data_IF_611333959457
#
_entry.id   IF_611333959457
#
_cell.length_a   1.000
_cell.length_b   1.000
_cell.length_c   1.000
_cell.angle_alpha   90.00
_cell.angle_beta   90.00
_cell.angle_gamma   90.00
#
_symmetry.space_group_name_H-M   'P 1'
#
loop_
_entity.id
_entity.type
_entity.pdbx_description
1 polymer ?
#
# COMPACT_ATOMS: atom_id res chain seq x y z
N UNK A 1 3.40 -14.03 16.74
CA UNK A 1 3.79 -13.17 15.08
C UNK A 1 5.06 -13.39 15.23
N UNK A 2 5.72 -13.74 14.20
CA UNK A 2 6.76 -13.74 13.26
C UNK A 2 7.26 -12.55 12.83
N UNK A 3 8.20 -12.10 13.86
CA UNK A 3 9.14 -10.55 13.29
C UNK A 3 9.58 -10.68 11.97
N UNK A 4 10.03 -11.88 11.77
CA UNK A 4 10.81 -12.36 9.96
C UNK A 4 9.42 -12.02 9.07
N UNK A 5 8.14 -12.16 9.58
CA UNK A 5 7.45 -11.68 8.09
C UNK A 5 7.43 -10.33 7.57
N UNK A 6 7.48 -9.24 8.34
CA UNK A 6 7.73 -8.08 8.56
C UNK A 6 8.64 -7.47 8.18
N UNK A 7 9.32 -8.36 7.18
CA UNK A 7 10.60 -7.54 6.65
C UNK A 7 10.98 -7.02 5.31
N UNK A 8 9.84 -6.28 4.48
CA UNK A 8 9.66 -5.65 3.18
C UNK A 8 9.42 -4.22 3.63
N UNK A 9 10.09 -3.69 2.69
CA UNK A 9 9.96 -1.90 3.30
C UNK A 9 9.00 -1.54 2.38
N UNK A 10 8.30 -1.06 3.15
CA UNK A 10 7.20 0.37 2.50
C UNK A 10 7.25 1.79 2.80
N UNK A 11 6.53 2.46 2.38
CA UNK A 11 6.21 3.84 2.61
C UNK A 11 5.19 4.39 2.18
N UNK A 12 4.68 4.98 3.10
CA UNK A 12 3.56 5.31 3.20
C UNK A 12 3.05 7.09 2.57
N UNK A 13 2.36 7.26 1.76
CA UNK A 13 2.25 8.42 1.13
C UNK A 13 1.01 9.11 1.42
N UNK A 14 0.49 10.73 1.77
CA UNK A 14 -0.57 10.87 1.66
C UNK A 14 -1.27 12.22 1.01
N UNK A 15 -2.47 12.06 0.75
CA UNK A 15 -2.82 13.07 -0.13
C UNK A 15 -2.51 14.36 0.52
N UNK A 16 -2.08 15.69 -0.26
CA UNK A 16 -2.33 17.00 0.21
C UNK A 16 -3.02 17.76 -1.01
N UNK A 17 -3.78 18.53 -0.57
CA UNK A 17 -4.70 19.26 -1.84
C UNK A 17 -4.48 20.70 -1.67
N UNK A 18 -3.52 20.75 -2.65
CA UNK A 18 -3.23 22.26 -3.04
C UNK A 18 -4.06 23.01 -3.95
N UNK A 19 -3.69 24.08 -4.11
CA UNK A 19 -4.35 25.25 -4.88
C UNK A 19 -3.56 25.56 -5.75
N UNK A 20 -3.04 25.77 -6.99
CA UNK A 20 -2.13 26.31 -8.14
C UNK A 20 -2.17 27.79 -8.23
N UNK A 21 -1.21 28.05 -9.06
CA UNK A 21 -1.45 29.73 -8.96
C UNK A 21 -2.79 29.87 -10.19
N UNK A 22 -3.19 28.84 -11.17
CA UNK A 22 -4.71 29.59 -11.53
C UNK A 22 -6.13 29.14 -10.87
N UNK A 23 -5.52 29.10 -9.28
CA UNK A 23 -6.61 28.74 -8.60
C UNK A 23 -7.45 27.32 -8.41
N UNK A 24 -6.74 26.22 -9.53
CA UNK A 24 -6.90 24.76 -9.15
C UNK A 24 -6.43 23.79 -8.43
N UNK A 25 -6.90 23.25 -7.84
CA UNK A 25 -7.14 22.15 -7.04
C UNK A 25 -6.65 21.25 -7.56
N UNK A 26 -5.08 20.92 -6.85
CA UNK A 26 -4.91 19.18 -7.45
C UNK A 26 -4.13 18.59 -6.23
N UNK A 27 -3.88 17.62 -6.14
CA UNK A 27 -3.79 16.87 -5.19
C UNK A 27 -2.32 16.45 -5.05
N UNK A 28 -1.29 16.11 -4.21
CA UNK A 28 0.22 15.87 -4.60
C UNK A 28 0.16 14.67 -3.46
N UNK A 29 1.19 14.09 -3.59
CA UNK A 29 1.25 13.09 -2.40
C UNK A 29 2.61 13.06 -1.85
N UNK A 30 2.64 13.32 -0.15
CA UNK A 30 3.73 13.44 0.23
C UNK A 30 4.21 12.45 1.39
N UNK A 31 5.14 11.53 1.54
CA UNK A 31 5.53 10.46 2.10
C UNK A 31 5.56 11.56 3.75
N UNK A 32 5.00 10.49 4.58
CA UNK A 32 4.53 10.46 5.86
C UNK A 32 5.37 9.68 6.60
N UNK A 33 5.86 8.13 6.43
CA UNK A 33 6.08 7.08 7.29
C UNK A 33 6.24 6.04 6.72
N UNK A 34 7.45 5.51 6.77
CA UNK A 34 7.96 4.23 6.70
C UNK A 34 7.90 2.94 7.28
N UNK A 35 8.10 2.22 6.88
CA UNK A 35 7.85 1.00 7.93
C UNK A 35 8.00 -0.78 6.85
N UNK A 36 7.98 -1.49 7.83
CA UNK A 36 8.47 -2.70 6.74
C UNK A 36 7.28 -3.50 6.88
N UNK A 37 6.60 -4.36 6.13
CA UNK A 37 5.96 -5.17 6.25
C UNK A 37 5.60 -6.61 5.75
N UNK A 38 4.30 -7.23 6.00
CA UNK A 38 4.86 -8.52 4.86
C UNK A 38 3.88 -8.49 4.09
N UNK A 39 4.02 -9.54 2.96
CA UNK A 39 3.32 -8.87 1.57
C UNK A 39 3.23 -10.46 1.52
N UNK A 40 1.88 -10.02 0.59
CA UNK A 40 1.31 -11.23 0.33
C UNK A 40 0.18 -11.03 -1.07
N UNK A 41 0.93 -11.70 -2.22
CA UNK A 41 0.15 -11.44 -3.39
C UNK A 41 -1.44 -11.97 -3.98
N UNK A 42 -2.35 -11.57 -4.77
CA UNK A 42 -2.85 -12.31 -4.80
C UNK A 42 -2.85 -13.05 -5.80
N UNK A 43 -3.35 -14.75 -5.51
CA UNK A 43 -2.65 -15.38 -6.41
C UNK A 43 -3.81 -15.99 -7.11
N UNK A 44 -4.85 -15.60 -7.39
CA UNK A 44 -5.99 -16.10 -7.95
C UNK A 44 -5.47 -15.57 -9.59
N UNK A 45 -4.97 -14.16 -10.26
CA UNK A 45 -4.84 -14.22 -11.05
C UNK A 45 -3.41 -14.50 -12.02
N UNK A 46 -2.84 -15.59 -11.35
CA UNK A 46 -1.54 -15.52 -11.87
C UNK A 46 -1.06 -16.74 -13.13
N UNK A 47 -1.87 -17.47 -12.82
CA UNK A 47 -1.64 -18.80 -13.64
C UNK A 47 -2.01 -18.45 -15.07
N UNK A 48 -2.48 -17.26 -15.59
CA UNK A 48 -2.94 -17.46 -16.95
C UNK A 48 -1.94 -16.20 -17.96
N UNK A 49 -0.89 -15.67 -17.05
CA UNK A 49 -0.25 -14.52 -17.90
C UNK A 49 0.78 -14.74 -18.20
N UNK A 50 1.37 -13.92 -19.35
CA UNK A 50 2.74 -13.31 -19.29
C UNK A 50 3.24 -13.25 -18.44
N UNK A 51 4.32 -13.95 -17.88
CA UNK A 51 4.95 -13.23 -16.77
C UNK A 51 5.43 -11.74 -16.80
N UNK A 52 6.06 -11.81 -17.60
CA UNK A 52 6.93 -10.73 -17.82
C UNK A 52 6.34 -8.98 -17.63
N UNK A 53 4.87 -9.19 -18.23
CA UNK A 53 3.73 -8.34 -18.02
C UNK A 53 2.82 -8.36 -16.83
N UNK A 54 2.93 -9.76 -16.02
CA UNK A 54 1.66 -9.71 -14.82
C UNK A 54 2.34 -8.86 -13.84
N UNK A 55 1.22 -8.51 -12.85
CA UNK A 55 1.92 -7.83 -11.59
C UNK A 55 0.83 -8.56 -10.80
N UNK A 56 0.48 -8.68 -9.99
CA UNK A 56 -0.14 -8.90 -8.79
C UNK A 56 -1.09 -7.86 -8.98
N UNK A 57 -1.86 -7.45 -9.27
CA UNK A 57 -2.72 -6.41 -9.24
C UNK A 57 -3.10 -5.93 -7.74
N UNK A 58 -3.28 -7.14 -7.14
CA UNK A 58 -3.89 -6.62 -5.69
C UNK A 58 -3.13 -7.36 -4.59
N UNK A 59 -2.69 -6.66 -3.64
CA UNK A 59 -1.11 -6.73 -2.94
C UNK A 59 -2.02 -6.65 -1.47
N UNK A 60 -1.04 -7.58 -0.65
CA UNK A 60 -1.79 -7.39 1.14
C UNK A 60 -0.53 -7.28 1.33
N UNK A 61 -0.57 -6.16 2.20
CA UNK A 61 0.09 -5.78 3.41
C UNK A 61 0.30 -5.77 4.41
N UNK A 62 1.17 -6.49 5.23
CA UNK A 62 0.21 -6.88 6.86
C UNK A 62 1.33 -5.57 7.72
N UNK A 63 1.11 -4.70 8.56
CA UNK A 63 1.64 -3.88 9.35
C UNK A 63 1.07 -4.05 10.58
N UNK A 64 2.00 -3.33 11.65
CA UNK A 64 2.07 -3.27 12.76
C UNK A 64 0.87 -2.38 12.97
N UNK A 65 0.32 -2.75 14.26
CA UNK A 65 -0.80 -2.20 14.52
C UNK A 65 -0.80 -0.43 14.72
N UNK A 66 0.67 -0.63 15.58
CA UNK A 66 0.66 1.22 15.60
C UNK A 66 1.27 2.20 14.25
N UNK A 67 0.84 1.30 12.98
CA UNK A 67 1.59 2.25 11.87
C UNK A 67 0.28 3.13 11.72
N UNK A 68 0.40 4.32 11.41
CA UNK A 68 -0.83 5.65 11.04
C UNK A 68 -1.28 5.53 9.51
N UNK A 69 -1.79 4.30 9.17
CA UNK A 69 -1.98 4.30 7.74
C UNK A 69 -3.78 4.24 8.11
N UNK A 70 -4.15 5.09 6.59
CA UNK A 70 -5.49 5.21 6.71
C UNK A 70 -5.99 5.07 5.15
N UNK A 71 -7.19 4.82 5.01
CA UNK A 71 -7.58 4.18 3.75
C UNK A 71 -7.54 5.54 2.51
N UNK A 72 -7.18 6.61 2.67
CA UNK A 72 -7.16 7.54 1.99
C UNK A 72 -5.39 7.69 1.34
N UNK A 73 -4.35 6.88 2.04
CA UNK A 73 -2.90 6.52 2.10
C UNK A 73 -3.04 5.82 0.79
N UNK A 74 -1.73 6.11 -0.22
CA UNK A 74 -1.33 5.38 -0.67
C UNK A 74 0.39 4.30 -0.37
N UNK A 75 0.46 3.15 -0.79
CA UNK A 75 1.86 2.63 0.17
C UNK A 75 2.23 2.65 -1.17
N UNK A 76 3.66 2.51 -0.91
CA UNK A 76 4.68 2.42 -2.21
C UNK A 76 5.17 1.29 -1.89
N UNK A 77 5.94 0.23 -2.61
CA UNK A 77 6.83 -0.88 -2.56
C UNK A 77 7.22 -1.41 -3.74
N UNK A 78 8.63 -1.12 -3.88
CA UNK A 78 9.65 -1.58 -4.88
C UNK A 78 9.49 -0.87 -6.23
N UNK A 79 9.41 0.79 -5.79
CA UNK A 79 9.32 1.64 -6.64
C UNK A 79 7.89 1.83 -7.21
N UNK A 80 6.81 1.16 -7.09
CA UNK A 80 5.38 0.96 -7.68
C UNK A 80 4.59 1.74 -6.67
N UNK A 81 3.26 2.08 -6.95
CA UNK A 81 2.12 2.75 -5.83
C UNK A 81 1.31 1.88 -5.85
N UNK A 82 0.48 1.85 -5.11
CA UNK A 82 -0.88 1.13 -4.67
C UNK A 82 -1.55 1.52 -4.00
N UNK A 83 -2.85 1.88 -4.43
CA UNK A 83 -3.90 2.30 -3.76
C UNK A 83 -4.70 1.22 -2.69
N UNK A 84 -5.31 1.78 -1.37
CA UNK A 84 -5.72 1.07 -0.81
C UNK A 84 -7.12 1.11 -0.64
N UNK A 85 -7.62 -0.46 -0.70
CA UNK A 85 -9.17 -0.45 -0.73
C UNK A 85 -9.45 -1.17 0.56
N UNK A 86 -9.05 -1.45 1.19
CA UNK A 86 -8.98 -1.71 2.70
C UNK A 86 -8.31 -1.65 3.69
N UNK A 87 -8.33 -1.30 4.94
CA UNK A 87 -7.89 -1.92 5.85
C UNK A 87 -8.84 -2.32 7.27
N UNK A 88 -8.04 -3.58 7.74
CA UNK A 88 -8.55 -4.24 8.22
C UNK A 88 -7.53 -4.32 9.56
N UNK A 89 -8.49 -4.13 10.72
CA UNK A 89 -7.28 -4.00 12.11
C UNK A 89 -7.89 -5.62 12.90
N UNK A 90 -6.60 -6.02 13.04
CA UNK A 90 -6.98 -7.42 13.92
C UNK A 90 -6.33 -7.19 15.16
N UNK A 91 -6.86 -6.74 16.02
CA UNK A 91 -6.77 -6.97 17.32
C UNK A 91 -5.97 -7.92 17.96
N UNK A 92 -6.25 -8.97 17.70
CA UNK A 92 -5.67 -10.41 18.47
C UNK A 92 -4.37 -10.48 18.07
N UNK A 93 -3.78 -10.35 16.62
CA UNK A 93 -2.76 -10.35 16.57
C UNK A 93 -2.15 -8.83 16.28
N UNK A 94 -2.87 -7.97 16.78
CA UNK A 94 -2.07 -6.62 17.02
C UNK A 94 -1.53 -6.25 15.08
N UNK A 95 -2.24 -6.29 14.76
CA UNK A 95 -1.65 -5.85 13.14
C UNK A 95 -2.79 -4.93 12.43
N UNK A 96 -2.49 -4.64 11.26
CA UNK A 96 -3.30 -4.19 10.40
C UNK A 96 -3.10 -5.13 8.64
N UNK A 97 -4.03 -5.19 8.40
CA UNK A 97 -4.47 -5.62 7.29
C UNK A 97 -4.53 -4.99 5.79
N UNK A 98 -3.73 -4.12 4.77
CA UNK A 98 -4.07 -3.30 3.93
C UNK A 98 -3.98 -4.08 2.72
N UNK A 99 -5.62 -4.09 1.80
CA UNK A 99 -5.23 -4.62 0.86
C UNK A 99 -5.14 -3.01 -0.60
N UNK A 100 -4.07 -3.39 -1.66
CA UNK A 100 -4.10 -2.44 -1.75
C UNK A 100 -4.13 -2.93 -3.77
N UNK A 101 -4.49 -2.20 -4.38
CA UNK A 101 -4.51 -2.18 -5.78
C UNK A 101 -3.15 -1.58 -6.51
N UNK A 102 -2.49 -2.15 -7.39
CA UNK A 102 -1.67 -1.47 -8.32
C UNK A 102 -2.33 -0.13 -9.01
N UNK A 103 -1.54 1.19 -8.74
CA UNK A 103 -1.89 1.84 -9.88
C UNK A 103 -1.30 1.93 -10.78
N UNK A 104 -2.06 1.84 -11.53
CA UNK A 104 -1.26 1.97 -13.26
C UNK A 104 -1.74 3.21 -13.75
N UNK A 105 -0.50 3.50 -13.91
CA UNK A 105 -0.17 5.26 -15.22
C UNK A 105 0.50 4.42 -16.29
#
# INVERSE_FOLDING_TARGET
MQAGLFNKPINLYRPINTINQYGERTTEWEWFYGTRAGVSYSSSNREFVNQEEFFAYTVTFTVRSYVPVSERDQVEFRGKRFRILTIEERELQNDKVIRAELINE
#
